data_IF_571618832899
#
_entry.id   IF_571618832899
#
_cell.length_a   1.000
_cell.length_b   1.000
_cell.length_c   1.000
_cell.angle_alpha   90.00
_cell.angle_beta   90.00
_cell.angle_gamma   90.00
#
_symmetry.space_group_name_H-M   'P 1'
#
loop_
_entity.id
_entity.type
_entity.pdbx_description
1 polymer ?
#
# COMPACT_ATOMS: atom_id res chain seq x y z
N UNK A 1 40.69 -74.72 -2.47
CA UNK A 1 40.23 -73.67 -1.25
C UNK A 1 40.60 -72.63 -1.16
N UNK A 2 40.27 -71.31 -0.12
CA UNK A 2 40.87 -69.99 -0.11
C UNK A 2 40.92 -69.04 -1.10
N UNK A 3 39.34 -68.44 -0.89
CA UNK A 3 39.87 -67.46 -1.30
C UNK A 3 39.96 -66.14 -0.71
N UNK A 4 40.96 -64.88 -0.38
CA UNK A 4 41.18 -63.34 0.06
C UNK A 4 39.69 -63.26 0.46
N UNK A 5 39.70 -62.97 1.20
CA UNK A 5 38.33 -61.82 2.07
C UNK A 5 38.95 -60.76 2.60
N UNK A 6 38.74 -59.76 1.68
CA UNK A 6 39.51 -58.32 1.83
C UNK A 6 38.42 -57.37 2.78
N UNK A 7 38.87 -56.62 3.96
CA UNK A 7 38.59 -56.15 4.58
C UNK A 7 38.19 -54.52 3.85
N UNK A 8 37.15 -54.01 3.88
CA UNK A 8 37.18 -52.69 3.98
C UNK A 8 36.18 -51.94 5.48
N UNK A 9 36.82 -50.89 5.73
CA UNK A 9 37.15 -50.16 6.80
C UNK A 9 35.82 -49.45 6.61
N UNK A 10 34.63 -49.08 7.60
CA UNK A 10 33.61 -48.09 7.76
C UNK A 10 34.10 -46.80 8.12
N UNK A 11 34.10 -46.13 7.63
CA UNK A 11 33.84 -44.25 8.12
C UNK A 11 33.37 -43.93 8.66
N UNK A 12 32.73 -43.63 9.58
CA UNK A 12 31.02 -42.97 10.31
C UNK A 12 31.35 -41.28 9.32
N UNK A 13 30.06 -40.83 8.32
CA UNK A 13 30.15 -39.91 7.83
C UNK A 13 29.52 -39.02 9.25
N UNK A 14 30.34 -37.57 9.78
CA UNK A 14 29.75 -36.90 10.59
C UNK A 14 29.00 -35.96 9.80
N UNK A 15 27.87 -35.89 10.13
CA UNK A 15 26.55 -35.05 9.97
C UNK A 15 26.14 -33.53 10.11
N UNK A 16 26.89 -32.75 9.51
CA UNK A 16 27.18 -31.36 9.84
C UNK A 16 25.77 -30.83 9.91
N UNK A 17 24.82 -30.94 10.89
CA UNK A 17 23.91 -30.03 11.48
C UNK A 17 24.46 -28.31 11.19
N UNK A 18 24.08 -28.01 10.09
CA UNK A 18 23.66 -26.46 9.73
C UNK A 18 22.84 -25.44 10.98
N UNK A 19 23.30 -25.63 11.69
CA UNK A 19 22.63 -24.14 12.41
C UNK A 19 22.28 -23.44 11.90
N UNK A 20 21.15 -23.03 11.19
CA UNK A 20 20.56 -21.66 10.16
C UNK A 20 20.70 -20.53 11.09
N UNK A 21 21.84 -19.76 11.78
CA UNK A 21 21.64 -18.39 12.35
C UNK A 21 20.74 -17.60 11.55
N UNK A 22 19.45 -17.50 12.57
CA UNK A 22 18.33 -16.50 12.70
C UNK A 22 18.97 -15.07 12.50
N UNK A 23 19.07 -14.80 10.96
CA UNK A 23 19.71 -13.37 10.96
C UNK A 23 19.13 -12.36 11.23
N UNK A 24 18.72 -11.29 11.88
CA UNK A 24 18.18 -10.29 12.60
C UNK A 24 17.36 -9.77 11.02
N UNK A 25 16.28 -9.95 10.89
CA UNK A 25 15.71 -9.45 9.77
C UNK A 25 15.52 -7.73 9.60
N UNK A 26 16.30 -7.07 8.85
CA UNK A 26 15.86 -5.89 8.60
C UNK A 26 14.51 -5.67 8.45
N UNK A 27 14.30 -4.43 9.48
CA UNK A 27 13.11 -3.95 8.99
C UNK A 27 13.31 -3.69 7.19
N UNK A 28 12.00 -4.45 7.07
CA UNK A 28 11.65 -4.99 5.09
C UNK A 28 11.14 -2.68 5.20
N UNK A 29 11.49 -2.04 4.24
CA UNK A 29 10.94 -0.58 4.37
C UNK A 29 9.33 -0.57 4.07
N UNK A 30 8.87 0.20 4.47
CA UNK A 30 7.56 0.66 4.57
C UNK A 30 7.40 0.91 2.96
N UNK A 31 6.07 0.77 2.55
CA UNK A 31 5.35 0.74 0.63
C UNK A 31 5.42 2.02 0.98
N UNK A 32 6.30 2.85 -0.42
CA UNK A 32 5.60 4.24 -0.72
C UNK A 32 4.25 4.76 -0.60
N UNK A 33 4.17 5.63 -0.30
CA UNK A 33 2.75 6.40 -0.56
C UNK A 33 2.03 6.50 -1.77
N UNK A 34 3.02 7.30 -2.75
CA UNK A 34 2.37 7.01 -3.93
C UNK A 34 2.33 5.70 -5.11
N UNK A 35 2.70 4.78 -4.15
CA UNK A 35 2.10 3.05 -4.64
C UNK A 35 1.01 3.07 -4.48
N UNK A 36 0.50 3.52 -3.04
CA UNK A 36 -0.28 3.08 -2.77
C UNK A 36 -1.88 4.18 -3.90
N UNK A 37 -1.60 5.33 -3.79
CA UNK A 37 -1.97 6.11 -4.35
C UNK A 37 -2.31 5.74 -5.89
N UNK A 38 -1.46 5.43 -6.74
CA UNK A 38 -1.11 4.77 -7.87
C UNK A 38 -1.73 3.83 -8.24
N UNK A 39 -1.75 2.89 -7.37
CA UNK A 39 -2.43 1.53 -7.46
C UNK A 39 -3.89 1.75 -7.36
N UNK A 40 -4.44 2.65 -6.60
CA UNK A 40 -5.60 2.75 -6.60
C UNK A 40 -6.29 4.19 -7.72
N UNK A 41 -5.74 4.90 -8.04
CA UNK A 41 -6.29 5.63 -8.84
C UNK A 41 -5.86 5.50 -10.47
N UNK A 42 -4.91 4.30 -10.60
CA UNK A 42 -5.36 3.39 -11.64
C UNK A 42 -6.00 3.03 -12.52
N UNK A 43 -6.55 2.63 -11.51
CA UNK A 43 -8.00 1.64 -11.94
C UNK A 43 -9.41 2.65 -12.75
N UNK A 44 -9.15 3.96 -12.63
CA UNK A 44 -10.50 4.82 -12.98
C UNK A 44 -10.46 4.41 -15.10
N UNK A 45 -11.75 4.62 -15.07
CA UNK A 45 -12.19 4.12 -15.93
C UNK A 45 -11.36 4.72 -17.63
N UNK A 46 -11.36 5.69 -17.44
CA UNK A 46 -10.94 6.47 -18.57
C UNK A 46 -9.34 6.59 -18.53
N UNK A 47 -8.64 6.00 -17.82
CA UNK A 47 -7.54 5.02 -17.75
C UNK A 47 -7.17 3.56 -18.54
N UNK A 48 -8.28 3.44 -18.32
CA UNK A 48 -8.36 1.93 -18.51
C UNK A 48 -7.58 1.68 -20.36
N UNK A 49 -8.20 2.86 -21.09
CA UNK A 49 -7.68 3.07 -22.96
C UNK A 49 -6.07 3.31 -22.81
N UNK A 50 -5.24 3.48 -22.08
CA UNK A 50 -4.02 4.25 -22.06
C UNK A 50 -3.27 3.51 -21.33
N UNK A 51 -1.90 3.22 -21.90
CA UNK A 51 -0.64 2.21 -21.37
C UNK A 51 -0.11 3.50 -20.49
N UNK A 52 0.42 3.12 -19.03
CA UNK A 52 0.90 3.06 -18.17
C UNK A 52 1.89 4.49 -18.44
N UNK A 53 2.83 4.45 -19.50
CA UNK A 53 3.41 5.34 -19.88
C UNK A 53 3.33 6.77 -19.93
N UNK A 54 1.91 6.96 -20.54
CA UNK A 54 1.42 8.03 -20.82
C UNK A 54 0.84 8.68 -19.61
N UNK A 55 0.43 7.76 -18.73
CA UNK A 55 -0.21 7.93 -17.52
C UNK A 55 0.15 8.68 -16.36
N UNK A 56 1.80 7.78 -16.43
CA UNK A 56 2.53 8.14 -14.98
C UNK A 56 2.87 9.67 -14.62
N UNK A 57 3.19 10.57 -15.90
CA UNK A 57 3.04 11.85 -15.52
C UNK A 57 2.10 12.75 -14.97
N UNK A 58 0.88 12.34 -15.39
CA UNK A 58 -0.05 12.64 -15.20
C UNK A 58 -0.52 12.12 -13.68
N UNK A 59 -0.57 10.55 -13.15
CA UNK A 59 -0.40 10.41 -11.91
C UNK A 59 0.38 10.98 -11.14
N UNK A 60 1.74 11.42 -11.55
CA UNK A 60 2.60 12.24 -10.37
C UNK A 60 2.04 13.71 -10.07
N UNK A 61 1.55 14.49 -11.66
CA UNK A 61 1.00 15.72 -11.40
C UNK A 61 -0.11 15.44 -9.98
N UNK A 62 -1.33 14.80 -10.38
CA UNK A 62 -2.40 14.21 -9.54
C UNK A 62 -1.90 14.28 -7.94
N UNK A 63 -0.64 13.16 -7.83
CA UNK A 63 -0.14 13.03 -6.62
C UNK A 63 0.47 14.73 -5.83
N UNK A 64 1.02 15.25 -6.43
CA UNK A 64 1.80 16.70 -5.78
C UNK A 64 1.03 17.34 -5.31
N UNK A 65 -0.32 17.30 -6.24
CA UNK A 65 -1.16 18.49 -5.60
C UNK A 65 -1.99 17.74 -4.63
N UNK A 66 -2.27 16.21 -4.53
CA UNK A 66 -3.65 15.56 -3.74
C UNK A 66 -3.06 16.26 -1.72
N UNK A 67 -4.11 16.67 -0.86
CA UNK A 67 -4.23 17.34 -0.04
C UNK A 67 -3.71 16.00 1.21
N UNK A 68 -4.30 14.53 0.60
CA UNK A 68 -4.50 13.57 1.68
C UNK A 68 -3.12 12.68 1.54
N UNK A 69 -1.89 13.34 1.13
CA UNK A 69 -0.38 12.94 1.22
C UNK A 69 -0.41 12.08 2.89
N UNK A 70 -0.53 12.56 3.90
CA UNK A 70 -0.19 11.68 5.21
C UNK A 70 -1.24 10.84 5.19
N UNK A 71 -2.64 10.48 4.71
CA UNK A 71 -3.54 9.63 4.98
C UNK A 71 -2.99 8.28 4.01
N UNK A 72 -2.55 8.94 2.52
CA UNK A 72 -1.39 8.11 2.01
C UNK A 72 -0.40 7.29 2.44
N UNK A 73 -0.06 8.30 3.63
CA UNK A 73 1.84 7.77 4.08
C UNK A 73 1.14 6.53 5.44
N UNK A 74 0.07 6.69 5.77
CA UNK A 74 -0.28 6.28 6.80
C UNK A 74 -0.84 4.78 6.89
N UNK A 75 -1.80 4.90 5.58
CA UNK A 75 -2.04 3.42 4.71
C UNK A 75 -0.96 2.41 3.96
N UNK A 76 -0.36 3.18 3.67
CA UNK A 76 0.69 2.07 3.22
C UNK A 76 2.10 1.62 4.36
N UNK A 77 1.95 2.55 5.30
CA UNK A 77 2.93 1.79 6.87
C UNK A 77 2.31 1.01 7.37
N UNK A 78 0.79 1.24 7.43
CA UNK A 78 -0.40 0.19 8.23
C UNK A 78 -0.15 -1.43 7.09
N UNK A 79 -0.41 -1.06 5.66
CA UNK A 79 -0.18 -2.56 4.76
C UNK A 79 1.16 -3.16 5.00
N UNK A 80 2.43 -2.64 5.07
CA UNK A 80 3.40 -2.97 5.39
C UNK A 80 3.51 -3.79 5.98
N UNK A 81 2.98 -2.99 7.65
CA UNK A 81 2.99 -3.68 8.64
C UNK A 81 2.73 -4.85 8.35
N UNK A 82 1.58 -5.00 8.12
CA UNK A 82 0.23 -6.26 7.75
C UNK A 82 1.20 -7.26 7.38
N UNK A 83 1.88 -7.31 5.94
CA UNK A 83 1.96 -7.90 5.22
C UNK A 83 3.48 -8.08 5.81
N UNK A 84 4.33 -7.56 6.49
CA UNK A 84 5.47 -7.77 7.22
C UNK A 84 5.44 -9.13 7.93
N UNK A 85 4.20 -9.67 8.74
CA UNK A 85 3.95 -10.12 10.04
C UNK A 85 3.29 -11.39 9.21
N UNK A 86 2.21 -11.38 8.17
CA UNK A 86 1.44 -11.89 7.23
C UNK A 86 1.87 -12.62 6.13
N UNK A 87 3.14 -12.04 5.36
CA UNK A 87 3.02 -12.41 3.87
C UNK A 87 2.50 -11.60 3.25
N UNK A 88 2.89 -11.31 2.08
CA UNK A 88 2.52 -10.32 1.02
C UNK A 88 1.08 -11.00 0.30
N UNK A 89 1.06 -12.28 0.27
CA UNK A 89 0.28 -13.20 -0.69
C UNK A 89 -1.10 -13.39 0.36
N UNK A 90 -1.27 -13.50 1.26
CA UNK A 90 -2.17 -13.80 2.35
C UNK A 90 -3.18 -12.00 2.45
N UNK A 91 -1.91 -10.54 2.29
CA UNK A 91 -2.59 -9.37 1.92
C UNK A 91 -2.22 -8.75 0.77
N UNK A 92 -3.16 -8.82 0.01
CA UNK A 92 -2.91 -8.00 -1.43
C UNK A 92 -3.21 -6.82 -1.56
N UNK A 93 -2.49 -6.37 -2.57
CA UNK A 93 -2.22 -4.55 -2.12
C UNK A 93 -3.75 -3.82 -2.27
N UNK A 94 -4.49 -4.72 -3.75
CA UNK A 94 -5.38 -3.82 -4.17
C UNK A 94 -6.49 -3.99 -2.99
N UNK A 95 -7.35 -5.46 -3.07
CA UNK A 95 -8.38 -5.21 -2.08
C UNK A 95 -7.88 -4.10 -0.60
N UNK A 96 -6.85 -4.21 -0.18
CA UNK A 96 -6.92 -2.98 1.09
C UNK A 96 -7.01 -1.95 0.82
N UNK A 97 -6.05 -1.22 -0.12
CA UNK A 97 -6.67 0.33 -0.57
C UNK A 97 -8.00 0.60 -1.01
N UNK A 98 -9.19 -0.65 -1.92
CA UNK A 98 -10.43 -0.41 -2.02
C UNK A 98 -10.80 -0.34 -0.80
N UNK A 99 -10.52 -1.46 0.28
CA UNK A 99 -11.31 -1.49 1.54
C UNK A 99 -10.68 0.21 2.35
N UNK A 100 -9.81 0.35 2.79
CA UNK A 100 -9.22 1.53 3.50
C UNK A 100 -9.78 2.78 2.60
N UNK A 101 -9.40 2.71 1.51
CA UNK A 101 -9.73 4.33 0.72
C UNK A 101 -11.41 4.53 1.61
N UNK A 102 -12.23 3.62 1.39
CA UNK A 102 -13.49 3.73 1.34
C UNK A 102 -13.75 4.30 3.03
N UNK A 103 -13.31 3.76 3.98
CA UNK A 103 -13.16 3.78 4.86
C UNK A 103 -12.28 4.90 5.75
N UNK A 104 -12.11 5.62 5.15
CA UNK A 104 -11.11 6.84 4.96
C UNK A 104 -11.47 8.05 4.35
N UNK A 105 -12.86 7.52 3.60
CA UNK A 105 -13.56 8.77 3.26
C UNK A 105 -13.03 9.25 2.04
N UNK A 106 -11.59 8.45 1.43
CA UNK A 106 -10.65 9.10 0.47
C UNK A 106 -11.94 8.74 -1.30
N UNK A 107 -11.79 9.87 -2.25
CA UNK A 107 -12.70 10.07 -2.96
C UNK A 107 -12.58 8.52 -3.76
N UNK A 108 -13.50 8.33 -4.78
CA UNK A 108 -13.14 6.60 -5.54
C UNK A 108 -12.62 7.37 -6.49
N UNK A 109 -12.09 6.46 -7.49
CA UNK A 109 -11.25 6.30 -8.63
C UNK A 109 -12.45 7.55 -9.59
N UNK A 110 -13.72 7.12 -9.97
CA UNK A 110 -14.59 7.46 -10.78
C UNK A 110 -15.02 9.34 -10.17
N UNK A 111 -15.00 9.42 -8.84
CA UNK A 111 -15.27 10.80 -8.25
C UNK A 111 -13.82 11.37 -7.98
N UNK A 112 -12.60 10.73 -7.86
CA UNK A 112 -11.23 12.26 -8.35
C UNK A 112 -11.01 13.19 -8.82
N UNK A 113 -11.57 13.15 -10.04
CA UNK A 113 -11.73 14.62 -11.16
C UNK A 113 -12.59 15.42 -10.01
N UNK A 114 -13.29 14.86 -10.11
CA UNK A 114 -15.40 16.09 -9.73
C UNK A 114 -14.71 16.40 -8.07
N UNK A 115 -13.75 15.86 -7.28
CA UNK A 115 -13.46 16.33 -6.20
C UNK A 115 -12.59 16.90 -5.83
N UNK A 116 -11.21 17.40 -6.76
CA UNK A 116 -10.53 18.15 -6.73
C UNK A 116 -10.39 18.81 -7.54
N UNK A 117 -11.64 19.37 -8.73
CA UNK A 117 -11.79 20.19 -9.39
C UNK A 117 -10.94 19.61 -10.24
N UNK A 118 -10.23 18.86 -11.13
CA UNK A 118 -9.92 18.73 -12.50
C UNK A 118 -10.50 18.10 -13.67
N UNK A 119 -10.12 18.54 -14.90
CA UNK A 119 -10.83 18.01 -15.73
C UNK A 119 -9.85 17.30 -16.92
N UNK A 120 -10.03 16.52 -17.38
CA UNK A 120 -9.33 15.60 -17.82
C UNK A 120 -9.52 15.35 -19.70
N UNK A 121 -8.47 16.10 -20.41
CA UNK A 121 -8.57 16.59 -21.31
C UNK A 121 -8.04 15.53 -22.53
N UNK A 122 -7.74 15.66 -24.26
CA UNK A 122 -6.93 15.05 -24.77
C UNK A 122 -6.54 15.91 -25.74
N UNK A 123 -5.47 15.82 -25.93
CA UNK A 123 -4.31 16.58 -27.06
C UNK A 123 -4.70 16.35 -28.11
N UNK A 124 -4.07 16.93 -29.37
CA UNK A 124 -3.95 16.73 -30.60
C UNK A 124 -3.44 15.13 -31.15
N UNK A 125 -2.55 15.40 -30.18
CA UNK A 125 -1.87 13.62 -29.70
C UNK A 125 -2.39 12.47 -29.53
N UNK A 126 -3.49 13.08 -28.95
CA UNK A 126 -4.52 12.04 -28.26
C UNK A 126 -3.79 11.27 -27.01
N UNK A 127 -3.27 12.12 -26.27
CA UNK A 127 -2.15 12.28 -25.41
C UNK A 127 -3.44 12.84 -24.24
N UNK A 128 -3.25 12.04 -22.96
CA UNK A 128 -4.12 12.75 -21.43
C UNK A 128 -3.14 13.44 -20.57
N UNK A 129 -4.16 14.91 -20.45
CA UNK A 129 -3.57 15.95 -19.93
C UNK A 129 -4.64 16.56 -18.79
N UNK A 130 -4.34 17.09 -17.79
CA UNK A 130 -5.57 17.54 -16.71
C UNK A 130 -5.42 19.03 -16.39
N UNK A 131 -6.72 19.36 -16.33
CA UNK A 131 -6.51 20.99 -15.91
C UNK A 131 -7.41 21.60 -14.73
N UNK A 132 -6.65 22.35 -13.78
CA UNK A 132 -7.40 22.80 -12.87
C UNK A 132 -8.44 23.78 -12.71
N UNK A 133 -9.61 23.35 -12.15
CA UNK A 133 -11.21 24.65 -12.76
C UNK A 133 -10.79 25.62 -11.73
N UNK A 134 -10.56 27.03 -12.37
CA UNK A 134 -10.16 28.01 -11.12
C UNK A 134 -11.35 28.97 -10.29
N UNK A 135 -12.15 28.11 -10.44
CA UNK A 135 -13.65 28.40 -10.20
C UNK A 135 -14.50 27.03 -9.49
N UNK A 136 -13.66 26.90 -8.35
CA UNK A 136 -15.24 25.22 -7.94
C UNK A 136 -16.21 25.75 -7.27
N UNK A 137 -17.25 25.32 -7.64
CA UNK A 137 -18.65 25.70 -6.99
C UNK A 137 -18.53 25.90 -5.28
N UNK A 138 -18.84 26.81 -4.75
CA UNK A 138 -19.07 27.41 -3.34
C UNK A 138 -19.30 25.99 -2.45
N UNK A 139 -20.02 25.33 -2.77
CA UNK A 139 -20.95 23.90 -2.08
C UNK A 139 -19.87 22.98 -2.04
N UNK A 140 -18.73 23.04 -2.15
CA UNK A 140 -17.61 21.60 -2.09
C UNK A 140 -16.12 21.71 -0.59
N UNK A 141 -17.12 21.22 0.36
CA UNK A 141 -15.29 21.07 1.04
C UNK A 141 -15.42 20.01 1.25
N UNK A 142 -14.36 19.24 0.75
CA UNK A 142 -13.74 18.25 0.47
C UNK A 142 -13.03 17.95 1.69
N UNK A 143 -14.14 17.49 2.65
CA UNK A 143 -13.80 16.68 3.79
C UNK A 143 -13.53 15.24 3.97
N UNK A 144 -12.17 14.78 3.60
CA UNK A 144 -11.71 13.84 3.82
C UNK A 144 -10.85 14.20 5.40
N UNK A 145 -10.62 12.72 5.83
CA UNK A 145 -9.80 12.63 6.67
C UNK A 145 -11.07 12.34 8.13
N UNK A 146 -11.44 11.21 8.32
CA UNK A 146 -10.88 10.35 8.94
C UNK A 146 -9.93 9.71 10.09
N UNK A 147 -10.09 10.37 10.88
CA UNK A 147 -8.71 9.75 12.08
C UNK A 147 -8.68 9.03 12.33
N UNK A 148 -7.62 8.02 11.90
CA UNK A 148 -7.67 6.47 12.29
C UNK A 148 -6.03 6.66 12.33
N UNK A 149 -5.80 5.79 13.80
CA UNK A 149 -4.96 5.04 14.13
C UNK A 149 -4.66 3.72 13.54
N UNK A 150 -3.00 3.75 13.39
CA UNK A 150 -2.33 2.38 12.94
C UNK A 150 -3.45 0.47 13.46
N UNK A 151 -3.59 0.84 14.45
CA UNK A 151 -4.44 -0.03 15.12
C UNK A 151 -5.93 -0.03 14.77
N UNK A 152 -6.41 1.08 15.16
CA UNK A 152 -8.03 1.24 14.89
C UNK A 152 -8.09 0.41 12.81
N UNK A 153 -6.85 1.11 12.02
CA UNK A 153 -6.97 0.46 11.06
C UNK A 153 -6.72 -1.30 10.82
N UNK A 154 -5.93 -1.57 11.60
CA UNK A 154 -5.80 -3.02 11.38
C UNK A 154 -6.89 -3.74 11.98
N UNK A 155 -7.09 -3.03 13.06
CA UNK A 155 -8.66 -3.71 13.27
C UNK A 155 -10.31 -3.43 12.62
N UNK A 156 -10.03 -2.56 11.76
CA UNK A 156 -11.08 -2.30 10.87
C UNK A 156 -10.36 -3.51 9.93
N UNK A 157 -9.73 -3.74 9.24
CA UNK A 157 -8.76 -4.96 8.44
C UNK A 157 -9.18 -6.02 8.75
N UNK A 158 -8.91 -6.46 9.80
CA UNK A 158 -9.49 -8.11 10.69
C UNK A 158 -11.09 -7.86 10.67
N UNK A 159 -11.59 -7.12 11.21
CA UNK A 159 -12.96 -7.13 11.33
C UNK A 159 -14.18 -7.52 10.01
N UNK A 160 -13.48 -7.01 8.41
CA UNK A 160 -13.51 -7.17 7.17
C UNK A 160 -12.93 -8.47 6.50
N UNK A 161 -12.52 -9.00 7.44
CA UNK A 161 -11.70 -10.49 7.32
C UNK A 161 -10.26 -10.14 6.02
N UNK A 162 -9.91 -9.59 5.95
CA UNK A 162 -8.93 -8.91 4.88
C UNK A 162 -7.13 -9.17 5.80
N UNK A 163 -7.17 -8.78 7.32
CA UNK A 163 -6.13 -9.84 7.96
C UNK A 163 -6.29 -10.10 9.12
N UNK A 164 -7.28 -11.50 8.96
CA UNK A 164 -7.37 -12.14 10.11
C UNK A 164 -6.01 -12.85 10.94
N UNK A 165 -4.86 -13.10 10.31
CA UNK A 165 -4.07 -13.55 10.93
C UNK A 165 -2.72 -12.78 11.85
N UNK A 166 -3.03 -11.40 11.60
CA UNK A 166 -2.59 -10.32 12.23
C UNK A 166 -2.38 -10.80 13.34
N UNK A 167 -0.92 -10.14 14.25
CA UNK A 167 -1.39 -10.52 16.22
C UNK A 167 -0.71 -9.22 16.16
N UNK A 168 -1.18 -8.31 17.29
CA UNK A 168 -0.77 -6.60 17.94
C UNK A 168 0.39 -7.63 18.66
N UNK A 169 1.43 -7.00 18.77
CA UNK A 169 2.86 -7.18 19.12
C UNK A 169 3.10 -6.24 19.97
N UNK A 170 3.06 -6.27 21.17
CA UNK A 170 3.17 -5.06 22.17
C UNK A 170 3.88 -3.60 22.03
N UNK A 171 5.25 -3.96 20.83
CA UNK A 171 5.88 -3.15 20.06
C UNK A 171 5.05 -1.64 19.77
N UNK A 172 3.52 -1.87 19.01
CA UNK A 172 2.65 -0.89 18.68
C UNK A 172 2.09 0.12 19.77
N UNK A 173 1.93 0.02 20.88
CA UNK A 173 2.06 0.75 22.12
C UNK A 173 2.09 2.28 22.36
N UNK A 174 3.00 2.51 21.12
CA UNK A 174 3.75 3.66 20.76
C UNK A 174 3.65 5.20 19.71
N UNK A 175 2.79 4.07 18.59
CA UNK A 175 2.89 4.71 17.25
C UNK A 175 2.01 5.82 17.31
N UNK A 176 1.84 7.18 17.75
CA UNK A 176 0.89 8.43 17.97
C UNK A 176 0.06 8.38 16.73
N UNK A 177 -1.15 9.39 17.13
CA UNK A 177 -2.02 9.54 16.59
C UNK A 177 -1.74 10.50 15.31
N UNK A 178 -2.52 10.24 14.15
CA UNK A 178 -1.98 11.07 13.12
C UNK A 178 -3.05 12.30 13.17
N UNK A 179 -2.81 13.72 13.89
CA UNK A 179 -3.15 14.79 13.96
C UNK A 179 -2.96 15.34 12.25
N UNK A 180 -4.37 14.85 11.29
CA UNK A 180 -4.67 16.27 10.58
C UNK A 180 -4.84 17.47 10.62
N UNK A 181 -3.91 18.62 10.79
CA UNK A 181 -4.43 19.75 10.85
C UNK A 181 -5.75 20.30 9.83
N UNK A 182 -6.91 20.35 10.56
CA UNK A 182 -8.04 21.37 9.79
C UNK A 182 -7.78 22.53 10.21
N UNK A 183 -7.47 23.11 8.70
CA UNK A 183 -7.22 24.67 8.57
C UNK A 183 -8.17 25.07 8.32
N UNK A 184 -8.52 26.21 9.63
CA UNK A 184 -9.34 27.50 9.48
C UNK A 184 -9.84 27.82 8.01
N UNK A 185 -10.54 27.83 7.48
CA UNK A 185 -10.83 28.81 6.30
C UNK A 185 -10.66 29.59 6.10
#
# INVERSE_FOLDING_TARGET
MSAFVTLTSFTPAISNTTDKAVKPTKPKKALNAFIGFRCYYISMLEFKAFPMKKLSNMLAEMWNEDTNKPVWALLAKTWSHICNQIGKENVPLIPYFELMCLAMLLPSPDEYFKTFYWELHLNEQNDLYIVHISNPPEDTTTKSGTNMSVEEIICYCQAHNYAKEFKFNGDLATSSTFHVPLKPG
#
